data_IF_540267026667
#
_entry.id   IF_540267026667
#
_cell.length_a   1.000
_cell.length_b   1.000
_cell.length_c   1.000
_cell.angle_alpha   90.00
_cell.angle_beta   90.00
_cell.angle_gamma   90.00
#
_symmetry.space_group_name_H-M   'P 1'
#
loop_
_entity.id
_entity.type
_entity.pdbx_description
1 polymer ?
#
# COMPACT_ATOMS: atom_id res chain seq x y z
N UNK A 1 23.62 -7.12 -7.13
CA UNK A 1 24.33 -7.55 -7.81
C UNK A 1 24.05 -6.71 -8.99
N UNK A 2 24.07 -5.61 -9.14
CA UNK A 2 24.21 -5.02 -10.15
C UNK A 2 24.47 -5.59 -11.83
N UNK A 3 24.25 -5.47 -12.85
CA UNK A 3 24.09 -4.22 -13.92
C UNK A 3 24.34 -5.32 -14.97
N UNK A 4 23.17 -4.58 -16.23
CA UNK A 4 23.34 -3.43 -17.14
C UNK A 4 21.93 -3.82 -18.07
N UNK A 5 21.15 -2.78 -18.67
CA UNK A 5 21.08 -2.82 -19.85
C UNK A 5 20.38 -1.37 -20.37
N UNK A 6 21.47 -0.32 -20.82
CA UNK A 6 21.20 0.88 -21.26
C UNK A 6 20.70 0.53 -23.05
N UNK A 7 19.39 1.43 -22.88
CA UNK A 7 18.90 1.85 -24.30
C UNK A 7 19.57 2.91 -24.94
N UNK A 8 20.16 2.08 -26.54
CA UNK A 8 19.21 2.92 -27.38
C UNK A 8 19.93 4.14 -28.27
N UNK A 9 19.49 3.90 -29.52
CA UNK A 9 20.61 4.94 -30.29
C UNK A 9 19.79 6.21 -30.29
N UNK A 10 20.28 7.48 -30.52
CA UNK A 10 20.07 9.14 -30.46
C UNK A 10 19.93 9.25 -31.96
N UNK A 11 18.68 10.03 -32.57
CA UNK A 11 18.78 9.80 -33.82
C UNK A 11 18.59 11.14 -34.25
N UNK A 12 18.46 11.92 -33.45
CA UNK A 12 17.88 13.76 -33.96
C UNK A 12 18.64 14.03 -34.66
N UNK A 13 17.59 14.42 -35.91
CA UNK A 13 17.71 15.08 -37.27
C UNK A 13 16.45 16.78 -37.01
N UNK A 14 17.79 17.63 -37.50
CA UNK A 14 17.53 18.83 -37.19
C UNK A 14 16.51 19.19 -38.06
N UNK A 15 15.67 20.59 -37.46
CA UNK A 15 14.90 21.49 -37.73
C UNK A 15 15.33 22.60 -38.84
N UNK A 16 14.69 22.63 -39.85
CA UNK A 16 15.36 23.94 -40.84
C UNK A 16 13.68 24.77 -40.73
N UNK A 17 14.17 26.20 -40.57
CA UNK A 17 13.70 27.36 -40.29
C UNK A 17 13.31 27.66 -41.69
N UNK A 18 11.92 28.15 -42.08
CA UNK A 18 11.76 29.50 -43.20
C UNK A 18 10.78 30.07 -42.82
N UNK A 19 11.20 30.85 -42.23
CA UNK A 19 10.21 32.24 -42.38
C UNK A 19 10.81 33.20 -43.17
N UNK A 20 9.44 33.87 -44.14
CA UNK A 20 9.09 35.02 -44.49
C UNK A 20 7.62 35.24 -45.09
N UNK A 21 7.33 36.28 -43.76
CA UNK A 21 5.81 36.99 -44.13
C UNK A 21 6.33 37.81 -44.46
N UNK A 22 4.78 37.90 -45.24
CA UNK A 22 3.65 38.57 -46.21
C UNK A 22 3.18 39.62 -45.20
N UNK A 23 3.43 41.53 -45.17
CA UNK A 23 2.52 42.40 -45.14
C UNK A 23 2.48 43.34 -46.66
N UNK A 24 2.15 42.73 -47.19
CA UNK A 24 0.65 43.76 -47.19
C UNK A 24 0.86 45.65 -47.57
N UNK A 25 1.00 46.51 -48.16
CA UNK A 25 -0.10 47.58 -48.62
C UNK A 25 -0.35 48.17 -49.89
N UNK A 26 -1.43 48.99 -49.42
CA UNK A 26 -3.26 49.61 -50.17
C UNK A 26 -2.45 50.03 -51.01
N UNK A 27 -3.53 50.16 -51.74
CA UNK A 27 -4.19 51.33 -53.20
C UNK A 27 -4.06 52.69 -53.16
N UNK A 28 -3.66 53.44 -53.98
CA UNK A 28 -3.79 54.55 -54.55
C UNK A 28 -3.60 55.01 -56.13
N UNK A 29 -4.67 55.59 -56.81
CA UNK A 29 -4.73 55.85 -57.89
C UNK A 29 -4.42 57.31 -58.25
N UNK A 30 -3.13 57.72 -59.36
CA UNK A 30 -3.28 58.43 -60.29
C UNK A 30 -3.52 58.66 -61.35
N UNK A 31 -4.49 59.65 -61.87
CA UNK A 31 -4.53 59.99 -63.55
C UNK A 31 -4.13 60.43 -63.98
N UNK A 32 -4.18 59.53 -65.37
CA UNK A 32 -3.80 61.00 -66.84
C UNK A 32 -4.72 59.99 -68.22
N UNK A 33 -5.60 61.16 -68.22
CA UNK A 33 -6.39 61.12 -69.37
C UNK A 33 -5.59 61.62 -70.38
N UNK A 34 -5.30 61.56 -71.71
CA UNK A 34 -5.22 62.26 -72.83
C UNK A 34 -5.67 61.30 -73.98
N UNK A 35 -6.67 61.61 -74.76
CA UNK A 35 -7.70 61.12 -75.84
C UNK A 35 -6.59 61.37 -77.05
N UNK A 36 -6.25 60.45 -77.77
CA UNK A 36 -5.86 61.01 -79.72
C UNK A 36 -6.25 59.63 -79.91
N UNK A 37 -7.65 59.61 -80.72
CA UNK A 37 -7.64 59.20 -81.80
C UNK A 37 -7.30 58.12 -82.41
N UNK A 38 -7.95 56.89 -82.68
CA UNK A 38 -7.83 55.91 -84.12
C UNK A 38 -7.61 56.76 -85.22
N UNK A 39 -6.91 56.62 -85.64
CA UNK A 39 -6.79 56.75 -87.50
C UNK A 39 -5.92 55.47 -87.75
N UNK A 40 -6.48 54.27 -88.24
CA UNK A 40 -5.84 53.14 -88.69
C UNK A 40 -5.51 53.18 -90.11
N UNK A 41 -4.61 53.49 -90.45
CA UNK A 41 -3.98 53.73 -92.21
C UNK A 41 -4.00 52.38 -92.29
N UNK A 42 -4.81 51.56 -92.72
CA UNK A 42 -5.15 50.39 -94.20
C UNK A 42 -3.72 50.21 -94.95
N UNK A 43 -2.72 49.80 -94.34
CA UNK A 43 -1.54 49.09 -95.40
C UNK A 43 -1.70 47.79 -94.85
N UNK A 44 -2.82 47.30 -96.60
CA UNK A 44 -2.87 45.76 -96.74
C UNK A 44 -1.52 44.97 -97.38
N UNK A 45 -0.98 43.83 -96.17
CA UNK A 45 -0.47 42.96 -97.10
C UNK A 45 -1.05 41.70 -96.86
N UNK A 46 -1.40 41.56 -98.46
CA UNK A 46 -2.13 40.33 -98.60
C UNK A 46 -1.89 38.73 -98.30
N UNK A 47 -1.10 38.66 -96.98
CA UNK A 47 -0.64 37.36 -96.65
C UNK A 47 -0.84 37.15 -94.74
N UNK A 48 -1.07 38.32 -94.27
CA UNK A 48 -1.17 37.99 -92.73
C UNK A 48 -2.74 38.04 -92.00
N UNK A 49 -3.84 37.65 -92.85
CA UNK A 49 -5.03 37.35 -92.25
C UNK A 49 -5.41 36.39 -92.37
N UNK A 50 -4.74 35.37 -92.84
CA UNK A 50 -4.87 34.12 -92.78
C UNK A 50 -3.66 33.35 -91.91
N UNK A 51 -2.55 34.43 -91.29
CA UNK A 51 -1.62 33.78 -89.81
C UNK A 51 -2.52 34.57 -88.82
N UNK A 52 -3.18 35.35 -88.79
CA UNK A 52 -4.46 36.04 -87.75
C UNK A 52 -5.24 34.89 -86.77
N UNK A 53 -6.32 34.40 -88.14
CA UNK A 53 -7.18 33.53 -88.11
C UNK A 53 -5.94 32.42 -87.58
N UNK A 54 -5.08 31.74 -87.96
CA UNK A 54 -4.30 30.63 -87.35
C UNK A 54 -3.60 30.83 -86.61
N UNK A 55 -3.16 32.17 -86.15
CA UNK A 55 -3.43 32.72 -84.51
C UNK A 55 -4.28 32.31 -83.48
N UNK A 56 -5.56 32.61 -83.98
CA UNK A 56 -6.27 32.81 -83.46
C UNK A 56 -7.01 31.05 -82.70
N UNK A 57 -6.96 30.45 -83.79
CA UNK A 57 -7.35 29.27 -83.69
C UNK A 57 -6.08 28.34 -83.09
N UNK A 58 -4.89 28.37 -82.97
CA UNK A 58 -4.15 27.84 -82.29
C UNK A 58 -4.23 28.55 -80.77
N UNK A 59 -4.49 29.75 -80.54
CA UNK A 59 -4.63 30.57 -79.25
C UNK A 59 -6.56 29.92 -78.10
N UNK A 60 -6.92 29.47 -79.39
CA UNK A 60 -8.11 28.91 -78.77
C UNK A 60 -7.90 27.30 -78.42
N UNK A 61 -7.16 26.72 -78.99
CA UNK A 61 -6.36 25.22 -78.92
C UNK A 61 -6.25 25.24 -78.00
N UNK A 62 -4.95 26.00 -77.80
CA UNK A 62 -3.69 26.50 -76.22
C UNK A 62 -5.01 26.84 -75.15
N UNK A 63 -5.96 26.97 -75.13
CA UNK A 63 -6.86 27.98 -74.04
C UNK A 63 -7.60 26.47 -73.64
N UNK A 64 -7.92 25.90 -74.59
CA UNK A 64 -8.62 24.44 -74.51
C UNK A 64 -8.06 23.68 -73.33
N UNK A 65 -6.75 23.58 -73.81
CA UNK A 65 -5.61 22.46 -73.57
C UNK A 65 -4.85 23.06 -72.31
N UNK A 66 -5.05 24.40 -71.90
CA UNK A 66 -4.73 25.06 -70.36
C UNK A 66 -6.02 24.58 -69.94
N UNK A 67 -6.94 24.91 -69.89
CA UNK A 67 -8.04 24.30 -68.85
C UNK A 67 -8.56 22.54 -68.68
N UNK A 68 -8.10 22.32 -69.58
CA UNK A 68 -8.79 20.42 -69.32
C UNK A 68 -7.16 20.49 -68.46
N UNK A 69 -5.87 20.98 -68.25
CA UNK A 69 -4.63 20.80 -67.45
C UNK A 69 -5.11 21.33 -66.12
N UNK A 70 -5.38 22.26 -65.93
CA UNK A 70 -6.12 23.17 -64.96
C UNK A 70 -7.40 22.51 -64.47
N UNK A 71 -8.15 21.99 -64.87
CA UNK A 71 -9.10 20.86 -64.35
C UNK A 71 -9.05 19.68 -63.74
N UNK A 72 -7.84 18.83 -64.23
CA UNK A 72 -6.85 17.87 -64.27
C UNK A 72 -5.89 18.15 -62.95
N UNK A 73 -5.32 19.13 -62.63
CA UNK A 73 -4.51 19.61 -61.64
C UNK A 73 -5.58 19.30 -60.62
N UNK A 74 -6.79 20.20 -60.36
CA UNK A 74 -8.12 20.49 -59.98
C UNK A 74 -8.64 19.28 -59.17
N UNK A 75 -8.77 18.64 -59.98
CA UNK A 75 -8.84 17.28 -59.57
C UNK A 75 -7.91 16.08 -58.85
N UNK A 76 -6.54 16.06 -59.20
CA UNK A 76 -5.49 15.58 -58.57
C UNK A 76 -5.47 16.27 -57.08
N UNK A 77 -5.10 17.24 -57.26
CA UNK A 77 -4.84 18.19 -55.75
C UNK A 77 -5.43 18.08 -55.19
N UNK A 78 -7.32 18.03 -55.14
CA UNK A 78 -8.38 17.63 -54.25
C UNK A 78 -8.45 15.90 -53.51
N UNK A 79 -7.96 15.19 -54.56
CA UNK A 79 -7.66 14.06 -53.92
C UNK A 79 -6.13 13.63 -53.52
N UNK A 80 -5.65 14.57 -53.26
CA UNK A 80 -4.60 14.79 -52.36
C UNK A 80 -4.29 15.10 -51.30
N UNK A 81 -5.14 16.29 -51.23
CA UNK A 81 -5.86 16.97 -49.79
C UNK A 81 -6.46 16.20 -48.86
N UNK A 82 -7.51 15.04 -49.36
CA UNK A 82 -8.31 14.77 -48.73
C UNK A 82 -7.85 13.25 -48.30
N UNK A 83 -6.79 13.32 -49.13
CA UNK A 83 -5.49 11.79 -48.50
C UNK A 83 -4.61 12.85 -47.48
N UNK A 84 -4.49 13.52 -47.39
CA UNK A 84 -3.36 14.69 -46.16
C UNK A 84 -4.41 14.49 -45.03
N UNK A 85 -5.64 14.71 -44.90
CA UNK A 85 -6.49 15.56 -43.91
C UNK A 85 -6.95 13.74 -43.56
N UNK A 86 -7.06 12.78 -43.89
CA UNK A 86 -7.30 11.49 -43.36
C UNK A 86 -6.27 10.61 -42.57
N UNK A 87 -4.75 10.75 -43.22
CA UNK A 87 -3.88 11.00 -42.73
C UNK A 87 -3.63 11.65 -41.32
N UNK A 88 -3.95 12.69 -41.25
CA UNK A 88 -3.14 14.15 -40.14
C UNK A 88 -4.76 13.13 -39.00
N UNK A 89 -5.87 12.96 -39.43
CA UNK A 89 -6.78 12.65 -38.46
C UNK A 89 -6.40 11.07 -37.87
N UNK A 90 -5.88 10.18 -38.28
CA UNK A 90 -5.02 9.18 -38.09
C UNK A 90 -4.31 9.07 -37.02
N UNK A 91 -3.60 9.95 -37.55
CA UNK A 91 -2.35 10.72 -36.79
C UNK A 91 -2.50 11.14 -35.37
N UNK A 92 -4.10 12.16 -35.20
CA UNK A 92 -4.16 12.55 -34.16
C UNK A 92 -5.16 11.43 -33.55
N UNK A 93 -5.77 10.21 -33.51
CA UNK A 93 -6.45 9.68 -33.07
C UNK A 93 -4.95 8.25 -32.43
N UNK A 94 -4.04 8.21 -33.46
CA UNK A 94 -3.36 7.30 -32.21
C UNK A 94 -2.64 8.42 -31.47
N UNK A 95 -2.10 9.58 -31.74
CA UNK A 95 -2.02 10.67 -30.47
C UNK A 95 -2.56 10.16 -29.23
N UNK A 96 -3.64 10.49 -29.41
CA UNK A 96 -4.56 10.34 -28.07
C UNK A 96 -4.71 9.12 -27.89
N UNK A 97 -4.72 7.91 -28.57
CA UNK A 97 -4.82 6.57 -28.00
C UNK A 97 -3.38 5.92 -27.76
N UNK A 98 -2.21 6.81 -27.83
CA UNK A 98 -0.65 6.30 -27.01
C UNK A 98 -0.87 7.33 -25.57
N UNK A 99 -1.20 8.63 -25.13
CA UNK A 99 -1.46 9.29 -24.55
C UNK A 99 -2.24 8.67 -22.96
N UNK A 100 -3.45 7.97 -23.70
CA UNK A 100 -4.55 7.09 -23.20
C UNK A 100 -4.15 5.41 -22.39
N UNK A 101 -3.26 4.91 -23.35
CA UNK A 101 -2.23 3.75 -22.93
C UNK A 101 -1.16 4.33 -22.12
N UNK A 102 -0.03 5.12 -22.34
CA UNK A 102 0.71 5.84 -21.24
C UNK A 102 -0.29 6.15 -20.13
N UNK A 103 -1.22 6.64 -19.74
CA UNK A 103 -1.69 7.16 -18.90
C UNK A 103 -1.92 5.93 -17.98
N UNK A 104 -2.77 4.90 -18.62
CA UNK A 104 -3.27 3.35 -18.11
C UNK A 104 -2.06 2.57 -17.68
N UNK A 105 -0.82 2.63 -17.94
CA UNK A 105 0.11 2.03 -17.78
C UNK A 105 0.77 2.64 -16.16
N UNK A 106 0.63 4.58 -16.49
CA UNK A 106 1.28 4.91 -14.85
C UNK A 106 0.25 4.03 -14.04
N UNK A 107 -1.24 4.25 -14.37
CA UNK A 107 -2.17 4.50 -12.91
C UNK A 107 -1.86 2.89 -12.64
N UNK A 108 -1.80 1.88 -13.46
CA UNK A 108 -1.56 0.88 -13.15
C UNK A 108 0.30 -0.04 -11.78
N UNK A 109 1.12 1.18 -12.36
CA UNK A 109 2.22 1.02 -11.93
C UNK A 109 2.03 1.36 -10.60
N UNK A 110 1.29 2.78 -10.33
CA UNK A 110 1.33 3.46 -9.15
C UNK A 110 0.66 2.59 -8.47
N UNK A 111 -0.99 1.73 -8.58
CA UNK A 111 -2.05 1.20 -7.67
C UNK A 111 -0.86 -0.04 -7.45
N UNK A 112 0.11 -0.89 -8.61
CA UNK A 112 0.91 -1.93 -8.04
C UNK A 112 2.17 -1.63 -6.75
N UNK A 113 2.62 -0.38 -7.09
CA UNK A 113 3.46 0.07 -5.78
C UNK A 113 2.66 0.37 -4.69
N UNK A 114 1.61 0.56 -4.43
CA UNK A 114 0.66 1.29 -3.34
C UNK A 114 0.26 -0.04 -2.72
N UNK A 115 0.03 -1.56 -3.35
CA UNK A 115 -0.33 -2.95 -3.43
C UNK A 115 0.56 -3.29 -2.28
N UNK A 116 2.18 -3.17 -2.99
CA UNK A 116 3.39 -3.49 -2.34
C UNK A 116 3.62 -2.73 -1.37
N UNK A 117 3.37 -1.83 -0.90
CA UNK A 117 2.98 -0.88 0.46
C UNK A 117 2.41 -1.89 1.34
N UNK A 118 0.98 -1.89 0.97
CA UNK A 118 -0.13 -2.40 1.94
C UNK A 118 0.48 -3.34 2.46
N UNK A 119 0.74 -4.67 1.33
CA UNK A 119 1.33 -5.91 1.59
C UNK A 119 2.80 -5.86 3.09
N UNK A 120 3.47 -4.80 2.70
CA UNK A 120 4.38 -4.90 3.67
C UNK A 120 4.10 -4.81 5.48
N UNK A 121 3.28 -3.29 5.06
CA UNK A 121 2.75 -3.34 6.21
C UNK A 121 1.68 -3.95 7.27
N UNK A 122 0.91 -4.91 6.21
CA UNK A 122 0.35 -5.92 6.60
C UNK A 122 1.11 -7.21 7.35
N UNK A 123 2.37 -7.51 6.48
CA UNK A 123 3.08 -8.05 7.09
C UNK A 123 3.70 -8.00 7.98
N UNK A 124 4.11 -6.61 8.74
CA UNK A 124 4.54 -6.11 9.86
C UNK A 124 3.29 -6.45 10.92
N UNK A 125 2.23 -5.90 11.00
CA UNK A 125 1.08 -6.15 11.46
C UNK A 125 0.85 -7.68 12.08
N UNK A 126 1.16 -8.39 10.84
CA UNK A 126 0.81 -10.26 11.25
C UNK A 126 1.81 -10.52 11.81
N UNK A 127 3.08 -10.17 11.48
CA UNK A 127 4.32 -10.32 12.63
C UNK A 127 3.58 -10.02 14.17
N UNK A 128 3.80 -8.74 14.36
CA UNK A 128 3.14 -8.72 16.12
C UNK A 128 2.06 -9.23 16.49
N UNK A 129 1.33 -9.36 15.44
CA UNK A 129 -0.27 -10.27 16.54
C UNK A 129 0.54 -11.62 16.46
N UNK A 130 1.06 -12.60 15.09
CA UNK A 130 1.37 -13.45 15.58
C UNK A 130 2.54 -13.70 16.89
N UNK A 131 3.33 -12.61 17.41
CA UNK A 131 4.16 -12.59 18.56
C UNK A 131 3.62 -12.62 19.47
N UNK A 132 2.52 -11.47 19.52
CA UNK A 132 1.59 -11.43 20.72
C UNK A 132 1.16 -12.07 21.09
N UNK A 133 0.00 -13.23 19.99
CA UNK A 133 -0.01 -14.36 20.52
C UNK A 133 -0.03 -15.21 21.30
N UNK A 134 1.65 -15.31 20.88
CA UNK A 134 2.82 -16.44 21.12
C UNK A 134 3.19 -16.05 22.48
N UNK A 135 3.34 -14.36 22.87
CA UNK A 135 3.67 -14.34 24.36
C UNK A 135 2.25 -14.78 25.33
N UNK A 136 0.98 -14.03 25.11
CA UNK A 136 -0.26 -14.43 25.93
C UNK A 136 -0.76 -15.99 25.98
N UNK A 137 -0.29 -16.61 24.84
CA UNK A 137 -0.14 -18.31 25.35
C UNK A 137 0.67 -18.93 26.22
N UNK A 138 2.11 -17.98 26.50
CA UNK A 138 3.68 -18.48 27.44
C UNK A 138 2.97 -17.81 29.22
N UNK A 139 2.19 -16.93 29.37
CA UNK A 139 1.46 -16.13 30.39
C UNK A 139 0.38 -16.80 30.97
N UNK A 140 -0.79 -17.73 29.47
CA UNK A 140 -1.68 -18.16 29.94
C UNK A 140 -1.19 -19.87 30.56
N UNK A 141 -0.27 -20.52 30.05
CA UNK A 141 0.54 -21.50 30.97
C UNK A 141 1.30 -21.38 32.10
N UNK A 142 1.40 -20.36 32.06
CA UNK A 142 2.23 -19.42 33.61
C UNK A 142 1.11 -19.40 34.85
N UNK A 143 0.24 -19.11 34.59
CA UNK A 143 -1.01 -18.76 34.68
C UNK A 143 -1.86 -19.99 35.41
N UNK A 144 -2.03 -20.86 34.37
CA UNK A 144 -2.12 -22.12 35.11
C UNK A 144 -1.39 -23.01 35.78
N UNK A 145 0.05 -23.27 35.67
CA UNK A 145 0.72 -23.70 36.33
C UNK A 145 0.41 -22.99 37.96
N UNK A 146 0.25 -21.31 38.20
CA UNK A 146 0.06 -21.12 39.18
C UNK A 146 -0.73 -21.54 40.17
N UNK A 147 -2.20 -21.57 39.50
CA UNK A 147 -3.71 -22.31 39.96
C UNK A 147 -3.36 -23.14 40.49
N UNK A 148 -2.47 -24.22 39.84
CA UNK A 148 -2.42 -25.70 39.92
C UNK A 148 -1.22 -25.60 41.66
N UNK A 149 -0.73 -24.50 41.30
CA UNK A 149 0.60 -24.72 42.78
C UNK A 149 0.00 -24.01 43.89
N UNK A 150 -1.03 -22.61 43.69
CA UNK A 150 -1.71 -22.51 44.67
C UNK A 150 -3.14 -24.00 45.05
N UNK A 151 -3.70 -24.77 43.88
CA UNK A 151 -4.41 -25.57 44.89
C UNK A 151 -3.70 -26.99 45.15
N UNK A 152 -2.80 -27.31 44.85
CA UNK A 152 -1.54 -28.05 45.70
C UNK A 152 -1.53 -27.66 47.33
N UNK A 153 -1.22 -26.50 47.38
CA UNK A 153 -0.86 -25.73 48.74
C UNK A 153 -2.05 -25.86 49.55
N UNK A 154 -3.52 -25.47 48.78
CA UNK A 154 -4.43 -25.25 49.72
C UNK A 154 -5.05 -27.04 50.42
N UNK A 155 -4.92 -27.24 49.29
CA UNK A 155 -4.61 -28.61 49.39
C UNK A 155 -4.08 -29.25 51.01
N UNK A 156 -3.02 -28.78 51.21
CA UNK A 156 -2.32 -28.79 52.46
C UNK A 156 -2.27 -28.35 53.56
N UNK A 157 -3.62 -27.23 53.66
CA UNK A 157 -3.63 -26.53 54.43
C UNK A 157 -4.88 -27.14 55.55
N UNK A 158 -5.95 -27.95 55.22
CA UNK A 158 -6.39 -28.73 56.56
C UNK A 158 -5.75 -29.68 57.22
N UNK A 159 -4.19 -30.14 56.55
CA UNK A 159 -3.24 -30.77 57.50
C UNK A 159 -2.36 -30.04 58.19
N UNK A 160 -2.30 -29.23 58.00
CA UNK A 160 -1.74 -27.63 59.04
C UNK A 160 -2.10 -27.32 59.67
N UNK A 161 -3.53 -27.14 59.49
CA UNK A 161 -4.30 -26.60 60.26
C UNK A 161 -4.66 -27.30 61.56
N UNK A 162 -5.07 -28.52 61.51
CA UNK A 162 -5.90 -29.62 62.05
C UNK A 162 -4.33 -29.96 63.09
N UNK A 163 -3.35 -30.19 62.24
CA UNK A 163 -2.24 -30.96 62.72
C UNK A 163 -2.17 -32.20 62.99
N UNK A 164 -1.43 -33.34 63.21
CA UNK A 164 -1.73 -34.67 63.49
C UNK A 164 -2.28 -34.81 64.83
N UNK A 165 -3.37 -35.29 64.46
CA UNK A 165 -4.51 -35.58 65.09
C UNK A 165 -4.24 -36.89 66.37
N UNK A 166 -3.09 -37.41 66.41
CA UNK A 166 -2.36 -38.61 67.01
C UNK A 166 -1.82 -38.17 68.03
N UNK A 167 -1.84 -38.70 69.48
CA UNK A 167 -1.31 -38.76 70.06
C UNK A 167 -1.13 -39.72 70.66
N UNK A 168 0.04 -40.48 71.41
CA UNK A 168 0.13 -41.77 71.55
C UNK A 168 -0.56 -42.57 72.39
N UNK A 169 -0.56 -43.90 72.57
CA UNK A 169 -1.11 -44.21 73.24
C UNK A 169 -1.40 -43.95 75.00
N UNK A 170 -2.53 -43.31 75.58
CA UNK A 170 -2.52 -42.99 76.93
C UNK A 170 -2.95 -41.48 76.63
N UNK A 171 -2.45 -40.68 75.57
CA UNK A 171 -2.12 -39.17 75.66
C UNK A 171 -3.73 -38.62 75.32
N UNK A 172 -4.08 -37.72 75.63
CA UNK A 172 -5.16 -36.94 75.29
C UNK A 172 -4.94 -35.79 74.37
N UNK A 173 -5.53 -35.55 73.34
CA UNK A 173 -5.34 -34.31 72.09
C UNK A 173 -6.22 -32.88 72.38
N UNK A 174 -5.57 -31.98 73.09
CA UNK A 174 -6.93 -30.86 73.12
C UNK A 174 -5.94 -29.50 72.34
N UNK A 175 -6.84 -28.76 71.66
CA UNK A 175 -5.86 -27.64 71.43
C UNK A 175 -4.50 -27.55 70.57
N UNK A 176 -4.57 -28.85 69.91
CA UNK A 176 -3.33 -29.06 69.08
C UNK A 176 -1.88 -29.46 69.90
N UNK A 177 -2.26 -30.04 71.00
CA UNK A 177 -1.15 -30.18 72.36
C UNK A 177 -1.73 -31.84 72.64
N UNK A 178 -0.83 -32.74 72.85
CA UNK A 178 -0.85 -34.32 73.62
C UNK A 178 -0.57 -33.68 75.07
N UNK A 179 -1.86 -34.09 76.16
CA UNK A 179 -1.67 -34.46 77.18
C UNK A 179 -1.47 -35.94 77.86
N UNK A 180 -0.58 -35.87 78.76
CA UNK A 180 -0.90 -36.87 79.50
C UNK A 180 -0.92 -36.81 80.88
N UNK A 181 -1.63 -37.40 81.79
CA UNK A 181 -2.69 -37.76 83.05
C UNK A 181 -1.99 -38.44 83.61
N UNK A 182 -0.61 -38.62 84.64
CA UNK A 182 0.02 -39.88 84.95
C UNK A 182 -0.98 -39.97 86.35
N UNK A 183 -2.36 -40.76 86.15
CA UNK A 183 -3.28 -40.64 87.29
C UNK A 183 -3.04 -42.42 87.45
N UNK A 184 -2.21 -42.99 88.46
CA UNK A 184 -2.49 -44.14 88.46
C UNK A 184 -2.59 -44.32 90.35
N UNK A 185 -3.49 -45.12 91.18
CA UNK A 185 -3.67 -45.69 91.87
C UNK A 185 -2.59 -45.46 92.47
N UNK A 186 -0.95 -45.91 91.91
CA UNK A 186 0.17 -46.00 92.95
C UNK A 186 1.12 -45.06 92.92
N UNK A 187 0.26 -43.82 91.99
CA UNK A 187 1.32 -42.49 91.94
C UNK A 187 0.78 -41.51 93.31
N UNK A 188 1.71 -41.49 94.07
CA UNK A 188 1.89 -40.77 95.41
C UNK A 188 2.26 -39.04 94.62
N UNK A 189 2.04 -38.22 95.19
CA UNK A 189 2.13 -36.59 94.74
C UNK A 189 3.59 -36.70 94.41
N UNK A 190 4.32 -36.60 93.18
CA UNK A 190 5.86 -36.26 93.27
C UNK A 190 5.82 -34.80 93.52
N UNK A 191 7.11 -34.58 93.94
CA UNK A 191 7.71 -33.59 93.38
C UNK A 191 7.71 -32.54 92.32
N UNK A 192 7.75 -31.15 92.15
CA UNK A 192 7.93 -30.68 91.51
C UNK A 192 8.86 -31.41 90.21
N UNK A 193 10.00 -31.07 90.55
CA UNK A 193 10.86 -31.62 89.71
C UNK A 193 11.33 -33.55 89.31
N UNK A 194 10.35 -33.88 90.17
CA UNK A 194 10.39 -35.75 89.65
C UNK A 194 9.36 -35.50 88.91
N UNK A 195 8.29 -34.63 89.14
CA UNK A 195 7.22 -34.74 87.99
C UNK A 195 7.59 -33.94 86.59
N UNK A 196 8.98 -33.07 86.80
CA UNK A 196 9.00 -32.93 85.33
C UNK A 196 10.21 -33.67 84.83
N UNK A 197 10.88 -34.57 85.58
CA UNK A 197 11.81 -35.73 85.12
C UNK A 197 10.84 -36.50 84.48
N UNK A 198 9.67 -36.91 85.02
CA UNK A 198 9.33 -37.90 84.04
C UNK A 198 8.75 -37.79 83.30
N UNK A 199 8.09 -36.28 83.40
CA UNK A 199 7.76 -36.07 81.74
C UNK A 199 8.50 -35.82 80.60
N UNK A 200 9.82 -35.85 81.03
CA UNK A 200 10.78 -35.40 80.31
C UNK A 200 10.95 -36.88 79.83
N UNK A 201 11.50 -37.52 80.39
CA UNK A 201 11.61 -39.01 80.40
C UNK A 201 10.74 -39.60 79.39
N UNK A 202 9.09 -39.08 79.26
CA UNK A 202 8.03 -39.56 78.12
C UNK A 202 8.54 -38.75 77.41
N UNK A 203 9.26 -38.42 76.66
CA UNK A 203 9.34 -37.43 75.51
C UNK A 203 8.40 -36.35 75.39
N UNK A 204 8.14 -35.58 76.55
CA UNK A 204 7.33 -34.10 76.90
C UNK A 204 7.87 -33.34 78.09
N UNK A 205 7.13 -33.02 78.58
CA UNK A 205 7.53 -31.38 80.12
C UNK A 205 6.25 -31.02 80.77
N UNK A 206 6.60 -31.05 81.56
CA UNK A 206 5.35 -30.53 82.57
C UNK A 206 4.46 -29.32 81.77
N UNK A 207 3.11 -29.92 81.81
CA UNK A 207 2.32 -28.90 81.30
C UNK A 207 1.48 -27.93 81.79
N UNK A 208 2.15 -26.65 80.92
CA UNK A 208 1.65 -25.28 81.48
C UNK A 208 0.65 -24.93 81.23
N UNK A 209 -0.67 -24.40 81.95
CA UNK A 209 -2.13 -24.17 81.49
C UNK A 209 -1.77 -22.41 82.13
N UNK A 210 -2.30 -21.59 80.87
CA UNK A 210 -2.22 -20.55 81.19
C UNK A 210 -3.56 -20.25 81.67
N UNK A 211 -4.37 -19.40 82.47
CA UNK A 211 -5.12 -19.29 82.53
C UNK A 211 -6.74 -18.93 81.64
N UNK A 212 -6.53 -18.92 79.98
CA UNK A 212 -7.78 -19.07 79.28
C UNK A 212 -7.80 -21.08 79.03
N UNK A 213 -7.34 -21.77 79.45
CA UNK A 213 -7.16 -22.83 79.34
C UNK A 213 -8.13 -23.52 80.37
N UNK A 214 -8.03 -23.03 81.99
CA UNK A 214 -8.83 -23.27 82.86
C UNK A 214 -10.18 -23.50 82.78
N UNK A 215 -10.95 -23.52 81.54
CA UNK A 215 -12.37 -22.97 81.69
C UNK A 215 -12.78 -25.08 80.59
N UNK A 216 -11.58 -25.58 80.19
CA UNK A 216 -11.71 -26.87 79.42
C UNK A 216 -11.46 -28.26 80.17
N UNK A 217 -11.00 -27.81 81.28
CA UNK A 217 -10.93 -29.15 82.22
C UNK A 217 -11.81 -29.39 83.21
N UNK A 218 -12.95 -28.94 83.28
CA UNK A 218 -14.03 -29.15 84.03
C UNK A 218 -14.78 -30.71 83.65
#
# INVERSE_FOLDING_TARGET
MDTENAGTFDGSYNKLIHQEDISGDELTLYSNQEQEQVSMSVVRPESSLKHYKRLTVSLAVLAVILLAVDIGLGVYYGKFTDGQDTIMDISAEVAKLQAAYDTAIWHRDEAKKQLAREIREQQITKWELDHQKSRSKDYLKLSDKIQMEIAALKSHIPMIKEGCRHCLPGWTFMNSVCFYLAISEDFSRRSWQEARQFCINQGGDLAVIDSREKHLLE
#
